data_IF_752363833610
#
_entry.id   IF_752363833610
#
_cell.length_a   1.000
_cell.length_b   1.000
_cell.length_c   1.000
_cell.angle_alpha   90.00
_cell.angle_beta   90.00
_cell.angle_gamma   90.00
#
_symmetry.space_group_name_H-M   'P 1'
#
loop_
_entity.id
_entity.type
_entity.pdbx_description
1 polymer ?
#
# COMPACT_ATOMS: atom_id res chain seq x y z
N UNK A 1 -18.78 13.74 -8.12
CA UNK A 1 -18.35 13.16 -6.57
C UNK A 1 -18.13 11.69 -6.95
N UNK A 2 -19.10 10.64 -7.51
CA UNK A 2 -18.83 9.22 -8.04
C UNK A 2 -17.91 9.10 -8.86
N UNK A 3 -16.88 10.00 -9.67
CA UNK A 3 -16.03 9.34 -10.75
C UNK A 3 -14.81 9.55 -10.22
N UNK A 4 -14.95 10.51 -8.75
CA UNK A 4 -13.70 11.23 -7.50
C UNK A 4 -13.58 9.36 -6.60
N UNK A 5 -14.95 9.07 -6.51
CA UNK A 5 -14.81 7.88 -5.22
C UNK A 5 -14.36 6.56 -6.46
N UNK A 6 -14.73 6.40 -7.73
CA UNK A 6 -14.21 5.69 -8.69
C UNK A 6 -12.73 5.59 -8.65
N UNK A 7 -12.48 6.50 -8.93
CA UNK A 7 -10.80 6.73 -9.26
C UNK A 7 -9.98 6.25 -8.04
N UNK A 8 -10.87 6.68 -7.21
CA UNK A 8 -9.88 6.20 -5.43
C UNK A 8 -9.80 4.83 -5.23
N UNK A 9 -11.34 4.06 -5.29
CA UNK A 9 -11.81 2.81 -5.06
C UNK A 9 -10.48 1.80 -6.01
N UNK A 10 -10.50 2.11 -7.27
CA UNK A 10 -9.21 1.40 -9.00
C UNK A 10 -8.31 1.78 -8.18
N UNK A 11 -7.23 3.03 -7.63
CA UNK A 11 -6.35 3.06 -6.87
C UNK A 11 -6.15 2.29 -5.86
N UNK A 12 -6.92 2.05 -5.48
CA UNK A 12 -6.17 1.32 -3.87
C UNK A 12 -6.32 0.48 -4.10
N UNK A 13 -7.73 -0.49 -4.59
CA UNK A 13 -7.28 -1.49 -5.38
C UNK A 13 -6.30 -2.09 -6.41
N UNK A 14 -5.66 -1.49 -6.84
CA UNK A 14 -4.48 -1.57 -7.91
C UNK A 14 -2.94 -1.76 -6.80
N UNK A 15 -2.91 -0.90 -5.65
CA UNK A 15 -1.58 -0.72 -4.81
C UNK A 15 -1.96 -1.77 -3.88
N UNK A 16 -3.48 -2.09 -3.32
CA UNK A 16 -3.70 -3.17 -2.42
C UNK A 16 -3.35 -4.67 -2.85
N UNK A 17 -3.56 -4.60 -4.64
CA UNK A 17 -3.78 -6.15 -5.09
C UNK A 17 -2.01 -6.36 -5.40
N UNK A 18 -1.02 -5.52 -5.92
CA UNK A 18 0.46 -5.20 -6.05
C UNK A 18 0.56 -5.55 -4.71
N UNK A 19 0.54 -5.22 -3.34
CA UNK A 19 1.01 -4.89 -2.11
C UNK A 19 0.84 -6.81 -1.69
N UNK A 20 -0.69 -6.99 -1.94
CA UNK A 20 -1.15 -8.85 -1.76
C UNK A 20 -0.31 -9.64 -2.16
N UNK A 21 -0.74 -9.50 -3.82
CA UNK A 21 0.26 -10.12 -4.52
C UNK A 21 1.81 -10.43 -4.83
N UNK A 22 2.66 -9.44 -4.00
CA UNK A 22 3.72 -9.35 -3.55
C UNK A 22 4.53 -10.06 -2.43
N UNK A 23 3.51 -9.79 -1.76
CA UNK A 23 3.38 -11.05 -0.30
C UNK A 23 2.86 -12.61 -0.19
N UNK A 24 2.36 -12.85 -0.71
CA UNK A 24 1.46 -14.62 -1.28
C UNK A 24 2.22 -15.52 -2.71
N UNK A 25 2.90 -14.75 -3.40
CA UNK A 25 3.35 -14.94 -4.68
C UNK A 25 4.25 -16.61 -4.76
N UNK A 26 4.95 -16.65 -3.39
CA UNK A 26 5.72 -17.55 -2.89
C UNK A 26 6.08 -18.14 -1.82
N UNK A 27 6.18 -19.09 -1.13
CA UNK A 27 6.57 -19.39 0.63
C UNK A 27 7.99 -18.47 0.85
N UNK A 28 9.00 -18.25 0.03
CA UNK A 28 9.62 -17.50 -0.01
C UNK A 28 9.76 -15.50 0.44
N UNK A 29 8.52 -15.60 -0.54
CA UNK A 29 8.16 -14.21 -0.16
C UNK A 29 7.50 -13.95 1.07
N UNK A 30 6.39 -14.49 1.40
CA UNK A 30 6.04 -14.66 2.98
C UNK A 30 6.73 -14.56 3.59
N UNK A 31 7.58 -15.50 3.43
CA UNK A 31 8.89 -16.11 5.12
C UNK A 31 9.54 -14.58 5.47
N UNK A 32 10.07 -13.74 4.21
CA UNK A 32 10.93 -12.83 4.02
C UNK A 32 10.31 -11.45 4.49
N UNK A 33 8.71 -11.52 4.17
CA UNK A 33 8.16 -10.70 5.00
C UNK A 33 7.92 -10.60 6.42
N UNK A 34 7.68 -12.07 6.69
CA UNK A 34 7.25 -12.29 8.74
C UNK A 34 8.44 -11.59 8.56
N UNK A 35 10.05 -12.30 8.29
CA UNK A 35 11.22 -12.53 8.57
C UNK A 35 11.83 -10.95 8.98
N UNK A 36 10.77 -10.05 7.85
CA UNK A 36 10.66 -8.64 8.58
C UNK A 36 10.22 -7.16 9.88
N UNK A 37 9.51 -8.19 10.05
CA UNK A 37 8.67 -7.93 10.74
C UNK A 37 8.88 -7.35 12.36
N UNK A 38 10.16 -8.04 13.00
CA UNK A 38 10.80 -8.11 13.76
C UNK A 38 11.67 -6.47 13.92
N UNK A 39 11.83 -5.80 12.62
CA UNK A 39 12.42 -4.60 12.31
C UNK A 39 11.19 -3.53 12.95
N UNK A 40 9.97 -3.85 12.37
CA UNK A 40 8.85 -2.92 12.92
C UNK A 40 8.30 -3.13 13.92
N UNK A 41 9.27 -3.87 15.35
CA UNK A 41 8.71 -3.75 16.62
C UNK A 41 7.77 -5.17 17.19
N UNK A 42 7.57 -5.85 15.67
CA UNK A 42 6.99 -7.10 16.10
C UNK A 42 7.28 -7.93 16.99
N UNK A 43 7.21 -9.08 18.03
CA UNK A 43 7.73 -10.01 18.40
C UNK A 43 8.36 -11.15 17.71
N UNK A 44 9.28 -11.90 18.08
CA UNK A 44 9.87 -12.57 16.76
C UNK A 44 8.78 -14.24 16.47
N UNK A 45 8.00 -14.20 17.50
CA UNK A 45 7.72 -15.65 18.03
C UNK A 45 6.06 -14.90 17.71
N UNK A 46 5.76 -13.67 17.27
CA UNK A 46 4.17 -13.03 16.61
C UNK A 46 4.30 -12.72 15.12
N UNK A 47 5.76 -12.94 14.74
CA UNK A 47 5.93 -12.60 13.50
C UNK A 47 5.11 -13.18 12.01
N UNK A 48 4.94 -14.38 12.39
CA UNK A 48 4.59 -15.19 11.02
C UNK A 48 2.63 -15.10 11.31
N UNK A 49 2.04 -15.08 12.38
CA UNK A 49 0.87 -14.91 12.97
C UNK A 49 0.25 -13.47 12.59
N UNK A 50 1.32 -12.04 12.67
CA UNK A 50 0.92 -10.76 12.26
C UNK A 50 1.13 -10.58 10.76
N UNK A 51 2.53 -11.60 9.83
CA UNK A 51 2.13 -11.67 8.71
C UNK A 51 1.01 -11.67 8.19
N UNK A 52 0.68 -13.38 8.35
CA UNK A 52 -0.76 -13.77 8.27
C UNK A 52 -1.86 -12.36 8.24
N UNK A 53 -2.19 -11.82 9.54
CA UNK A 53 -2.86 -10.88 9.88
C UNK A 53 -3.03 -9.85 8.96
N UNK A 54 -1.72 -9.35 8.97
CA UNK A 54 -2.02 -8.71 7.37
C UNK A 54 -2.55 -8.90 5.70
N UNK A 55 -2.07 -10.25 5.20
CA UNK A 55 -2.36 -10.76 4.43
C UNK A 55 -3.84 -10.64 4.06
N UNK A 56 -4.33 -11.20 5.39
CA UNK A 56 -6.03 -11.12 5.55
C UNK A 56 -6.54 -9.87 5.42
N UNK A 57 -6.31 -8.94 6.22
CA UNK A 57 -6.82 -7.99 6.07
C UNK A 57 -6.27 -7.05 4.41
N UNK A 58 -5.31 -6.91 4.24
CA UNK A 58 -5.33 -6.45 2.76
C UNK A 58 -6.19 -7.34 1.76
N UNK A 59 -6.44 -8.76 1.85
CA UNK A 59 -7.25 -9.32 1.47
C UNK A 59 -8.50 -8.71 1.45
N UNK A 60 -8.50 -9.02 3.02
CA UNK A 60 -10.24 -7.78 3.26
C UNK A 60 -10.94 -6.86 2.41
N UNK A 61 -9.51 -5.84 2.64
CA UNK A 61 -9.92 -4.62 1.47
C UNK A 61 -10.11 -4.65 0.04
N UNK A 62 -9.65 -5.76 -0.20
CA UNK A 62 -10.09 -6.01 -2.17
C UNK A 62 -11.31 -6.57 -2.41
N UNK A 63 -11.71 -7.52 -1.37
CA UNK A 63 -12.73 -7.99 -1.21
C UNK A 63 -14.21 -6.92 -0.55
N UNK A 64 -13.98 -6.57 0.31
CA UNK A 64 -14.92 -5.36 0.59
C UNK A 64 -15.09 -3.84 -0.48
N UNK A 65 -14.16 -3.42 -1.38
CA UNK A 65 -13.90 -2.65 -2.25
C UNK A 65 -14.48 -3.11 -3.64
N UNK A 66 -14.83 -4.35 -3.67
CA UNK A 66 -15.24 -5.05 -4.70
C UNK A 66 -17.01 -5.18 -4.51
N UNK A 67 -17.64 -5.16 -3.25
CA UNK A 67 -19.08 -5.56 -3.13
C UNK A 67 -19.62 -3.80 -2.57
N UNK A 68 -20.94 -4.01 -3.40
CA UNK A 68 -21.06 -2.41 -3.77
C UNK A 68 -21.93 -1.72 -2.31
N UNK A 69 -21.74 -2.67 -1.61
CA UNK A 69 -22.74 -2.21 0.19
C UNK A 69 -21.27 -2.37 1.19
N UNK A 70 -20.78 -3.26 0.61
CA UNK A 70 -19.36 -2.53 1.90
C UNK A 70 -17.93 -1.67 1.23
N UNK A 71 -18.44 -0.66 0.24
CA UNK A 71 -17.29 0.12 -0.04
C UNK A 71 -17.03 0.90 0.92
N UNK A 72 -17.72 1.77 1.86
CA UNK A 72 -17.25 2.40 2.72
C UNK A 72 -16.24 1.70 3.90
N UNK A 73 -16.61 0.41 4.24
CA UNK A 73 -15.84 -0.51 4.81
C UNK A 73 -14.61 -0.76 4.17
N UNK A 74 -14.21 -1.05 2.97
CA UNK A 74 -13.39 -1.19 2.53
C UNK A 74 -12.44 0.37 2.13
N UNK A 75 -12.78 1.22 2.24
CA UNK A 75 -12.47 2.36 2.56
C UNK A 75 -11.83 2.77 3.90
N UNK A 76 -12.73 2.46 4.96
CA UNK A 76 -12.38 2.81 6.39
C UNK A 76 -10.97 1.55 6.21
N UNK A 77 -11.25 0.32 6.58
CA UNK A 77 -9.86 -0.64 6.51
C UNK A 77 -8.70 -0.27 5.54
N UNK A 78 -8.99 0.29 4.76
CA UNK A 78 -7.18 0.68 3.50
C UNK A 78 -7.38 1.41 4.68
N UNK A 79 -7.83 2.67 4.91
CA UNK A 79 -7.19 3.69 5.34
C UNK A 79 -6.35 3.64 6.82
N UNK A 80 -7.08 2.42 7.52
CA UNK A 80 -6.19 2.24 8.62
C UNK A 80 -5.01 1.38 8.18
N UNK A 81 -4.69 0.44 7.59
CA UNK A 81 -3.87 -0.77 6.94
C UNK A 81 -2.31 0.57 6.68
N UNK A 82 -3.50 1.89 5.73
CA UNK A 82 -2.17 2.48 5.06
C UNK A 82 -1.21 3.49 6.72
N UNK A 83 -2.09 3.92 7.21
CA UNK A 83 -1.84 4.50 8.77
C UNK A 83 -1.08 3.85 9.44
N UNK A 84 -1.26 2.42 9.44
CA UNK A 84 -0.55 1.25 10.72
C UNK A 84 0.64 1.38 9.55
N UNK A 85 0.60 0.38 8.23
CA UNK A 85 2.09 0.77 7.46
C UNK A 85 2.96 1.75 7.62
N UNK A 86 1.76 3.25 7.62
CA UNK A 86 2.97 4.72 7.90
C UNK A 86 3.95 4.30 8.70
N UNK A 87 2.74 4.70 9.97
CA UNK A 87 3.32 4.80 11.43
C UNK A 87 4.67 3.76 11.40
N UNK A 88 4.58 2.51 11.09
CA UNK A 88 5.63 1.62 11.16
C UNK A 88 6.76 1.96 10.55
N UNK A 89 6.43 2.39 9.22
CA UNK A 89 7.73 2.81 8.28
C UNK A 89 8.25 3.80 9.17
N UNK A 90 7.64 5.20 10.00
CA UNK A 90 8.21 6.41 10.18
C UNK A 90 9.21 5.98 11.73
N UNK A 91 8.50 4.56 12.50
CA UNK A 91 9.10 4.17 13.61
C UNK A 91 10.33 3.76 13.46
N UNK A 92 10.38 2.82 12.01
CA UNK A 92 11.38 2.24 11.22
C UNK A 92 12.31 3.07 10.86
N UNK A 93 12.03 4.35 10.49
CA UNK A 93 13.03 5.03 10.11
C UNK A 93 13.62 5.62 11.06
N UNK A 94 12.70 6.23 12.65
CA UNK A 94 13.36 7.15 13.30
C UNK A 94 14.30 6.41 13.87
N UNK A 95 13.83 4.71 14.42
CA UNK A 95 15.08 4.01 14.84
C UNK A 95 16.24 3.63 14.10
N UNK A 96 16.48 4.31 12.86
CA UNK A 96 17.59 4.32 11.70
C UNK A 96 17.47 2.69 11.47
N UNK A 97 16.43 2.03 11.75
CA UNK A 97 16.36 1.07 10.72
C UNK A 97 16.24 1.19 9.32
N UNK A 98 17.17 0.78 8.39
CA UNK A 98 17.49 1.27 6.85
C UNK A 98 17.11 -0.67 6.48
N UNK A 99 15.89 -1.21 7.10
CA UNK A 99 15.35 -2.42 6.60
C UNK A 99 14.80 -2.77 5.21
N UNK A 100 14.85 -3.32 4.28
CA UNK A 100 14.31 -3.50 3.35
C UNK A 100 12.24 -3.12 3.54
N UNK A 101 12.00 -2.37 2.77
CA UNK A 101 10.63 -2.19 3.07
C UNK A 101 9.89 -3.32 2.13
N UNK A 102 9.49 -4.82 2.70
CA UNK A 102 8.67 -5.77 1.64
C UNK A 102 7.20 -5.87 1.59
N UNK A 103 6.94 -4.85 2.41
CA UNK A 103 5.66 -3.98 2.15
C UNK A 103 4.79 -4.15 0.46
N UNK A 104 5.82 -3.95 -0.69
CA UNK A 104 5.34 -3.40 -1.81
C UNK A 104 6.14 -4.57 -2.87
N UNK A 105 6.98 -5.55 -2.16
CA UNK A 105 7.59 -6.50 -3.16
C UNK A 105 9.25 -6.39 -2.76
N UNK A 106 10.10 -7.34 -3.51
CA UNK A 106 11.53 -7.52 -3.48
C UNK A 106 12.31 -6.48 -3.67
N UNK A 107 11.66 -5.17 -3.70
CA UNK A 107 12.49 -3.75 -3.58
C UNK A 107 13.40 -3.93 -2.38
N UNK A 108 15.02 -4.15 -2.79
CA UNK A 108 15.70 -3.99 -1.56
C UNK A 108 15.70 -2.38 -0.94
N UNK A 109 15.13 -1.45 -1.47
CA UNK A 109 15.45 -0.41 -1.22
C UNK A 109 14.68 0.40 0.13
N UNK A 110 15.56 1.03 0.93
CA UNK A 110 15.82 0.98 2.50
C UNK A 110 14.24 1.78 2.01
N UNK A 111 13.45 1.59 3.00
CA UNK A 111 12.20 2.79 3.45
C UNK A 111 12.60 4.08 3.68
N UNK A 112 11.78 4.95 2.48
CA UNK A 112 12.38 6.53 2.49
C UNK A 112 10.77 7.08 3.37
N UNK A 113 11.17 8.26 3.38
CA UNK A 113 9.84 9.12 3.49
C UNK A 113 8.66 9.34 2.88
N UNK A 114 9.16 9.00 1.23
CA UNK A 114 8.52 9.32 0.55
C UNK A 114 7.11 8.27 0.71
N UNK A 115 7.59 6.84 0.99
CA UNK A 115 6.23 5.55 1.28
C UNK A 115 5.39 6.04 2.18
N UNK A 116 6.08 6.53 3.35
CA UNK A 116 4.94 7.52 4.32
C UNK A 116 4.01 8.85 3.67
N UNK A 117 4.68 9.56 3.17
CA UNK A 117 4.16 10.75 2.66
C UNK A 117 2.51 10.00 1.62
N UNK A 118 3.55 9.35 0.72
CA UNK A 118 2.17 8.36 -0.21
C UNK A 118 1.11 7.46 0.32
N UNK A 119 1.67 7.26 1.88
CA UNK A 119 0.45 6.20 1.91
C UNK A 119 -0.77 7.19 2.65
N UNK A 120 0.13 8.02 3.77
CA UNK A 120 -0.50 9.29 4.05
C UNK A 120 -2.02 10.29 3.04
N UNK A 121 -1.26 9.97 1.78
CA UNK A 121 -2.20 10.62 0.54
C UNK A 121 -3.08 9.73 0.35
N UNK A 122 -2.52 8.25 0.17
CA UNK A 122 -3.67 7.72 -0.15
C UNK A 122 -4.52 6.94 1.05
N UNK A 123 -4.09 7.60 2.14
CA UNK A 123 -4.97 7.38 3.42
C UNK A 123 -5.99 8.43 3.31
N UNK A 124 -5.52 9.64 3.19
CA UNK A 124 -6.76 11.53 3.01
C UNK A 124 -7.18 10.75 1.54
N UNK A 125 -7.17 10.15 1.25
CA UNK A 125 -7.77 9.89 -0.49
C UNK A 125 -9.00 9.00 0.22
N UNK A 126 -8.86 7.96 0.69
CA UNK A 126 -9.49 6.61 1.12
C UNK A 126 -10.80 7.31 2.43
N UNK A 127 -9.99 8.09 3.08
CA UNK A 127 -11.30 8.68 3.94
C UNK A 127 -12.63 9.34 3.13
N UNK A 128 -11.76 10.64 2.53
CA UNK A 128 -12.24 11.47 1.77
C UNK A 128 -13.25 10.78 0.53
N UNK A 129 -13.02 9.61 0.00
CA UNK A 129 -13.27 8.92 -1.24
C UNK A 129 -14.83 7.89 -0.12
N UNK A 130 -14.81 7.65 0.90
CA UNK A 130 -15.69 7.09 2.11
C UNK A 130 -16.63 8.05 2.81
N UNK A 131 -16.36 9.13 2.66
CA UNK A 131 -17.49 10.13 3.15
C UNK A 131 -18.29 10.83 1.78
N UNK A 132 -17.59 10.56 0.78
CA UNK A 132 -18.44 11.31 -0.24
C UNK A 132 -18.93 10.04 -0.61
N UNK A 133 -18.71 8.52 -0.59
CA UNK A 133 -19.74 7.66 -0.83
C UNK A 133 -21.18 7.13 -0.01
N UNK A 134 -21.03 7.85 1.09
CA UNK A 134 -21.93 8.00 2.20
C UNK A 134 -23.11 8.98 1.60
N UNK A 135 -22.45 9.67 0.54
CA UNK A 135 -23.36 11.02 0.34
C UNK A 135 -24.16 10.70 -0.84
N UNK A 136 -25.70 11.31 -1.54
CA UNK A 136 -27.06 10.94 -2.09
C UNK A 136 -26.05 11.11 -3.42
N UNK A 137 -25.89 9.93 -4.56
CA UNK A 137 -25.72 9.78 -5.33
C UNK A 137 -26.11 10.27 -6.70
N UNK A 138 -25.77 11.04 -8.09
CA UNK A 138 -26.06 11.73 -8.97
C UNK A 138 -25.98 10.42 -10.04
N UNK A 139 -26.64 10.46 -10.66
CA UNK A 139 -26.82 10.14 -12.46
C UNK A 139 -25.67 10.31 -12.82
N UNK A 140 -24.99 9.12 -13.25
CA UNK A 140 -23.28 8.75 -13.88
C UNK A 140 -23.38 8.26 -15.09
N UNK A 141 -22.69 8.86 -16.23
CA UNK A 141 -22.48 8.49 -17.44
C UNK A 141 -21.80 7.43 -17.23
N UNK A 142 -21.87 6.62 -18.32
CA UNK A 142 -20.53 5.12 -18.07
C UNK A 142 -19.56 5.42 -18.77
N UNK A 143 -19.21 6.02 -19.89
CA UNK A 143 -18.02 6.38 -19.79
C UNK A 143 -17.11 7.46 -19.18
N UNK A 144 -17.88 8.11 -18.03
CA UNK A 144 -16.96 8.80 -17.21
C UNK A 144 -16.43 7.97 -16.02
N UNK A 145 -17.41 6.94 -15.93
CA UNK A 145 -16.97 5.86 -14.84
C UNK A 145 -15.37 5.09 -15.43
N UNK A 146 -15.46 4.87 -16.76
CA UNK A 146 -14.71 4.11 -17.33
C UNK A 146 -13.59 4.87 -17.31
N UNK A 147 -13.17 6.28 -17.71
CA UNK A 147 -12.03 7.05 -17.40
C UNK A 147 -11.81 7.12 -16.03
N UNK A 148 -12.51 7.43 -15.58
CA UNK A 148 -11.79 7.77 -13.72
C UNK A 148 -11.54 6.02 -13.28
N UNK A 149 -11.83 5.53 -13.65
CA UNK A 149 -11.45 3.83 -13.19
C UNK A 149 -9.84 3.58 -13.62
N UNK A 150 -9.61 3.89 -14.83
CA UNK A 150 -8.77 3.90 -15.60
C UNK A 150 -7.64 4.93 -15.38
N UNK A 151 -8.08 5.91 -15.14
CA UNK A 151 -7.52 7.12 -14.67
C UNK A 151 -6.47 6.89 -13.27
N UNK A 152 -8.13 6.60 -12.24
CA UNK A 152 -7.54 5.87 -10.70
C UNK A 152 -5.75 4.67 -10.71
N UNK A 153 -6.34 3.40 -11.59
CA UNK A 153 -5.65 2.68 -11.99
C UNK A 153 -4.24 2.75 -12.52
N UNK A 154 -4.50 3.70 -14.01
CA UNK A 154 -2.68 4.43 -14.24
C UNK A 154 -2.15 5.13 -13.15
N UNK A 155 -2.72 5.68 -12.79
CA UNK A 155 -2.00 6.74 -11.42
C UNK A 155 -1.61 5.75 -9.80
N UNK A 156 -2.48 4.96 -9.75
CA UNK A 156 -1.77 3.93 -9.22
C UNK A 156 -0.60 3.12 -9.28
N UNK A 157 -0.88 2.75 -10.44
CA UNK A 157 0.84 2.13 -11.09
C UNK A 157 1.81 3.13 -11.23
N UNK A 158 1.54 4.19 -11.82
CA UNK A 158 2.28 5.19 -11.29
C UNK A 158 3.40 5.55 -10.40
N UNK A 159 1.92 5.82 -9.31
CA UNK A 159 2.63 6.10 -7.75
C UNK A 159 3.40 4.82 -7.14
N UNK A 160 3.45 3.38 -7.50
CA UNK A 160 4.02 2.17 -7.36
C UNK A 160 5.45 2.21 -7.92
N UNK A 161 5.36 2.46 -9.49
CA UNK A 161 6.61 2.41 -10.42
C UNK A 161 7.69 3.57 -9.74
N UNK A 162 6.85 4.76 -9.38
CA UNK A 162 7.93 5.84 -8.91
C UNK A 162 8.44 6.23 -7.78
N UNK A 163 8.50 4.75 -6.69
CA UNK A 163 9.20 4.27 -6.00
C UNK A 163 10.57 3.11 -6.00
N UNK A 164 10.27 2.65 -7.42
CA UNK A 164 11.47 1.74 -7.97
C UNK A 164 12.46 2.78 -8.66
N UNK A 165 11.40 3.63 -9.72
CA UNK A 165 12.42 4.99 -10.14
C UNK A 165 13.62 6.08 -9.41
N UNK A 166 12.88 6.06 -8.23
CA UNK A 166 13.52 6.89 -6.77
C UNK A 166 14.21 5.62 -6.37
N UNK A 167 14.52 4.76 -5.90
CA UNK A 167 15.02 3.69 -5.71
C UNK A 167 16.46 3.80 -6.63
N UNK A 168 16.05 3.57 -8.27
CA UNK A 168 17.11 3.70 -9.22
C UNK A 168 18.60 5.00 -9.16
N UNK A 169 17.94 5.87 -8.82
CA UNK A 169 18.58 7.46 -8.90
C UNK A 169 19.60 7.57 -7.18
N UNK A 170 18.76 6.60 -6.45
CA UNK A 170 19.49 7.34 -4.78
C UNK A 170 20.13 5.67 -5.19
N UNK A 171 20.49 4.78 -5.45
CA UNK A 171 21.74 3.76 -5.06
C UNK A 171 22.98 4.38 -5.85
N UNK A 172 23.61 5.47 -6.09
CA UNK A 172 24.74 5.81 -6.11
C UNK A 172 25.49 5.07 -5.56
N UNK A 173 26.83 4.84 -5.93
CA UNK A 173 27.58 3.31 -6.28
C UNK A 173 28.60 3.78 -5.13
N UNK A 174 28.03 2.74 -3.67
CA UNK A 174 29.10 3.05 -2.49
C UNK A 174 29.69 1.43 -2.14
N UNK A 175 29.42 0.90 -3.30
CA UNK A 175 29.39 -0.79 -2.79
C UNK A 175 31.32 -1.28 -2.92
N UNK A 176 31.92 0.03 -3.76
CA UNK A 176 33.52 -0.23 -3.66
C UNK A 176 34.22 0.14 -2.59
N UNK A 177 33.60 0.35 -1.24
CA UNK A 177 34.70 0.37 -0.32
C UNK A 177 35.32 -0.34 1.08
N UNK A 178 34.65 -1.23 0.85
CA UNK A 178 34.19 -2.66 1.78
C UNK A 178 35.36 -3.85 0.91
N UNK A 179 35.70 -3.78 0.17
CA UNK A 179 37.07 -4.84 -0.03
C UNK A 179 38.52 -4.19 0.21
N UNK A 180 38.67 -3.60 1.05
CA UNK A 180 40.35 -3.19 1.44
C UNK A 180 40.50 -3.56 3.03
#
# INVERSE_FOLDING_TARGET
MDYLVVAVRCALFVVFAASLVSKVRSRASFTSFAASLPGFGVPGGRAGGSAAAVVAAEFSVLVLLLLPGAVPAGFALAAVLLTVFSAAMALALRRGVRAPCRCFGASAAPVSGRHVARNLVLASAALAAGTLSAAVRQPTHPAGLAIAATAGAVLAVLVIMLDDIAGLFTASPSHLKDRR
#
